data_IF_363113566586
#
_entry.id   IF_363113566586
#
_cell.length_a   1.000
_cell.length_b   1.000
_cell.length_c   1.000
_cell.angle_alpha   90.00
_cell.angle_beta   90.00
_cell.angle_gamma   90.00
#
_symmetry.space_group_name_H-M   'P 1'
#
loop_
_entity.id
_entity.type
_entity.pdbx_description
1 polymer ?
#
# COMPACT_ATOMS: atom_id res chain seq x y z
N UNK A 1 0.91 -16.31 4.94
CA UNK A 1 -0.13 -15.04 3.61
C UNK A 1 0.17 -14.16 5.54
N UNK A 2 0.66 -12.79 5.17
CA UNK A 2 0.64 -12.37 6.32
C UNK A 2 -1.07 -11.44 6.79
N UNK A 3 -1.11 -10.90 7.66
CA UNK A 3 -2.21 -10.31 8.08
C UNK A 3 -2.68 -9.26 7.87
N UNK A 4 -3.58 -8.43 8.27
CA UNK A 4 -3.87 -6.98 7.84
C UNK A 4 -2.77 -6.30 8.91
N UNK A 5 -3.09 -6.39 10.36
CA UNK A 5 -2.18 -5.78 11.04
C UNK A 5 -0.83 -6.17 10.75
N UNK A 6 -0.61 -7.07 10.49
CA UNK A 6 1.35 -7.01 10.01
C UNK A 6 1.63 -6.58 8.73
N UNK A 7 0.96 -6.66 7.95
CA UNK A 7 1.28 -5.77 6.96
C UNK A 7 1.19 -4.10 7.15
N UNK A 8 -0.08 -3.73 8.10
CA UNK A 8 0.20 -2.61 8.36
C UNK A 8 1.98 -2.10 9.36
N UNK A 9 2.24 -2.65 10.14
CA UNK A 9 2.79 -2.69 10.94
C UNK A 9 4.68 -2.93 10.17
N UNK A 10 4.85 -3.49 9.45
CA UNK A 10 5.79 -3.64 8.19
C UNK A 10 5.89 -2.41 7.48
N UNK A 11 5.20 -1.70 6.54
CA UNK A 11 5.22 -1.06 5.66
C UNK A 11 4.67 0.71 7.06
N UNK A 12 4.46 0.71 7.91
CA UNK A 12 4.20 1.82 8.81
C UNK A 12 5.62 2.68 8.56
N UNK A 13 6.66 2.02 8.98
CA UNK A 13 7.98 2.91 8.69
C UNK A 13 8.60 3.47 7.23
N UNK A 14 8.04 2.41 6.52
CA UNK A 14 8.56 2.95 5.43
C UNK A 14 7.83 3.85 4.05
N UNK A 15 7.91 3.90 2.89
CA UNK A 15 6.81 4.94 2.23
C UNK A 15 5.95 4.89 2.02
N UNK A 16 5.31 3.66 2.25
CA UNK A 16 3.81 3.57 2.39
C UNK A 16 3.28 4.21 3.63
N UNK A 17 3.70 3.64 5.13
CA UNK A 17 3.57 4.58 6.16
C UNK A 17 2.93 5.65 5.89
N UNK A 18 4.34 6.74 5.29
CA UNK A 18 4.74 7.89 5.34
C UNK A 18 3.47 8.61 4.77
N UNK A 19 2.67 7.95 3.52
CA UNK A 19 1.89 8.53 2.93
C UNK A 19 0.91 8.62 3.47
N UNK A 20 0.57 7.62 4.47
CA UNK A 20 -0.88 7.42 4.83
C UNK A 20 -1.61 6.22 4.50
N UNK A 21 -1.04 4.98 3.57
CA UNK A 21 -1.78 3.93 3.20
C UNK A 21 -2.55 3.53 4.16
N UNK A 22 -3.76 3.07 4.13
CA UNK A 22 -4.37 2.24 5.05
C UNK A 22 -4.72 1.25 4.12
N UNK A 23 -4.49 0.03 4.85
CA UNK A 23 -4.51 -1.58 3.71
C UNK A 23 -6.31 -1.83 4.77
N UNK A 24 -7.19 -2.43 4.35
CA UNK A 24 -8.30 -2.38 4.62
C UNK A 24 -8.56 -3.76 4.34
N UNK A 25 -8.26 -4.87 3.23
CA UNK A 25 -8.59 -5.98 3.22
C UNK A 25 -6.93 -6.63 2.32
N UNK A 26 -6.67 -7.92 2.63
CA UNK A 26 -5.38 -8.33 2.06
C UNK A 26 -5.16 -10.04 1.86
N UNK A 27 -5.90 -10.41 1.25
CA UNK A 27 -6.20 -11.67 0.90
C UNK A 27 -5.36 -11.94 -0.49
N UNK A 28 -5.40 -13.40 -0.70
CA UNK A 28 -5.03 -13.92 -2.04
C UNK A 28 -5.23 -13.51 -3.21
N UNK A 29 -6.69 -13.11 -3.31
CA UNK A 29 -7.29 -12.72 -4.51
C UNK A 29 -7.73 -11.01 -4.51
N UNK A 30 -7.41 -10.49 -3.33
CA UNK A 30 -7.62 -9.27 -3.42
C UNK A 30 -7.13 -8.32 -2.23
N UNK A 31 -6.48 -7.11 -2.37
CA UNK A 31 -5.43 -6.27 -2.06
C UNK A 31 -6.53 -5.11 -1.97
N UNK A 32 -7.31 -4.49 -1.03
CA UNK A 32 -7.95 -3.12 -0.91
C UNK A 32 -7.19 -2.04 0.16
N UNK A 33 -6.82 -1.00 -0.19
CA UNK A 33 -6.03 -0.05 0.74
C UNK A 33 -6.71 1.45 0.20
N UNK A 34 -6.98 2.09 1.29
CA UNK A 34 -6.80 3.54 1.08
C UNK A 34 -5.77 4.41 1.00
N UNK A 35 -6.44 5.95 0.88
CA UNK A 35 -5.02 6.60 0.49
C UNK A 35 -5.67 8.07 0.90
N UNK A 36 -6.01 8.77 1.73
CA UNK A 36 -6.35 10.44 1.69
C UNK A 36 -5.50 11.23 0.66
N UNK A 37 -5.99 12.04 0.04
CA UNK A 37 -5.67 12.45 -1.15
C UNK A 37 -5.25 14.09 0.05
N UNK A 38 -4.45 14.09 0.87
CA UNK A 38 -3.50 15.29 1.57
C UNK A 38 -3.14 16.33 0.32
N UNK A 39 -3.24 17.47 0.65
CA UNK A 39 -2.65 18.80 0.32
C UNK A 39 -1.09 18.34 -0.32
N UNK A 40 -0.25 17.56 0.77
CA UNK A 40 1.33 17.30 0.33
C UNK A 40 1.23 15.96 -0.36
N UNK A 41 -0.13 15.04 -0.96
CA UNK A 41 0.10 14.52 -1.81
C UNK A 41 -0.31 14.82 -3.13
N UNK A 42 -0.76 16.26 -3.35
CA UNK A 42 -1.23 16.49 -4.04
C UNK A 42 -0.27 17.11 -5.76
N UNK A 43 -0.57 17.31 -6.79
CA UNK A 43 -0.32 18.35 -7.86
C UNK A 43 -0.82 19.70 -7.41
N UNK A 44 -0.61 20.69 -8.50
CA UNK A 44 -1.10 21.87 -8.70
C UNK A 44 -2.85 21.87 -8.96
N UNK A 45 -3.99 22.52 -8.27
CA UNK A 45 -4.91 22.19 -8.71
C UNK A 45 -6.04 21.40 -7.55
N UNK A 46 -5.26 21.00 -6.82
CA UNK A 46 -5.54 20.15 -5.70
C UNK A 46 -5.76 18.63 -6.40
N UNK A 47 -5.40 17.72 -7.24
CA UNK A 47 -5.55 16.64 -7.69
C UNK A 47 -4.37 15.97 -7.15
N UNK A 48 -4.52 14.69 -6.59
CA UNK A 48 -3.66 13.82 -6.23
C UNK A 48 -2.47 13.31 -7.31
N UNK A 49 -1.11 13.65 -6.51
CA UNK A 49 -0.20 13.74 -7.67
C UNK A 49 0.27 12.37 -8.46
N UNK A 50 0.21 11.83 -9.56
CA UNK A 50 0.17 10.69 -10.29
C UNK A 50 1.71 10.34 -9.27
N UNK A 51 2.88 10.54 -9.35
CA UNK A 51 3.48 9.74 -8.19
C UNK A 51 2.60 9.21 -7.57
N UNK A 52 2.43 9.76 -6.41
CA UNK A 52 1.27 9.15 -4.93
C UNK A 52 0.42 7.99 -5.66
N UNK A 53 -0.34 8.43 -6.92
CA UNK A 53 -0.98 7.17 -7.52
C UNK A 53 0.17 5.55 -7.82
N UNK A 54 0.88 5.84 -8.78
CA UNK A 54 1.84 4.84 -8.88
C UNK A 54 2.70 4.30 -7.69
N UNK A 55 2.95 5.05 -7.03
CA UNK A 55 3.58 4.52 -5.32
C UNK A 55 2.53 3.80 -4.80
N UNK A 56 0.96 3.83 -4.58
CA UNK A 56 0.07 3.40 -4.24
C UNK A 56 -0.32 1.86 -4.67
N UNK A 57 -0.33 1.83 -6.03
CA UNK A 57 -0.26 0.66 -7.40
C UNK A 57 0.78 -0.09 -7.23
N UNK A 58 2.21 0.61 -7.06
CA UNK A 58 3.02 -0.27 -6.81
C UNK A 58 3.21 -1.14 -5.66
N UNK A 59 2.40 -0.44 -4.79
CA UNK A 59 2.32 -1.07 -2.86
C UNK A 59 1.80 -2.04 -3.29
N UNK A 60 0.12 -2.32 -3.77
CA UNK A 60 -0.99 -2.80 -4.19
C UNK A 60 -0.20 -4.09 -4.51
N UNK A 61 0.36 -3.86 -5.97
CA UNK A 61 1.07 -5.15 -6.17
C UNK A 61 2.09 -5.45 -5.66
N UNK A 62 3.17 -5.44 -4.58
CA UNK A 62 3.73 -5.74 -4.21
C UNK A 62 3.03 -6.77 -2.88
N UNK A 63 2.22 -6.13 -2.32
CA UNK A 63 1.09 -6.79 -1.12
C UNK A 63 0.96 -7.85 -1.88
N UNK A 64 0.05 -7.97 -2.94
CA UNK A 64 -0.28 -9.03 -3.58
C UNK A 64 0.37 -10.21 -3.99
N UNK A 65 1.47 -9.51 -4.20
CA UNK A 65 2.75 -10.88 -4.73
C UNK A 65 3.30 -11.41 -3.68
N UNK A 66 3.29 -10.96 -2.50
CA UNK A 66 3.56 -11.26 -1.17
C UNK A 66 2.25 -12.30 -0.28
N UNK A 67 1.24 -12.09 -0.50
CA UNK A 67 0.38 -12.62 0.21
C UNK A 67 -0.10 -13.97 -1.03
N UNK A 68 0.74 -14.21 -1.96
CA UNK A 68 0.82 -15.19 -2.96
C UNK A 68 1.71 -16.13 -3.18
N UNK A 69 2.93 -16.02 -2.13
CA UNK A 69 4.41 -16.44 -2.19
C UNK A 69 4.25 -17.58 -1.29
N UNK A 70 4.39 -18.48 -1.34
CA UNK A 70 4.76 -19.74 -0.55
C UNK A 70 5.84 -19.42 0.97
N UNK A 71 5.38 -19.91 2.00
CA UNK A 71 5.80 -19.06 3.42
C UNK A 71 7.52 -19.33 2.92
N UNK A 72 7.87 -18.56 3.95
CA UNK A 72 9.72 -18.64 4.14
C UNK A 72 10.25 -17.87 2.67
N UNK A 73 9.20 -17.53 1.58
CA UNK A 73 9.68 -17.00 0.22
C UNK A 73 9.89 -15.26 0.43
N UNK A 74 10.46 -14.95 0.16
CA UNK A 74 10.88 -13.31 0.30
C UNK A 74 10.64 -12.86 -1.67
N UNK A 75 10.21 -11.54 -1.28
CA UNK A 75 9.86 -10.36 -3.08
C UNK A 75 10.88 -10.08 -3.19
#
# INVERSE_FOLDING_TARGET
MQSLESLQALWAPLLPGLMGIAFREAGAERVVATLVARTDLCTTGGALHGGALMALADTLGAVGTLQNLPAGTGT
#
